data_IF_337402018958
#
_entry.id   IF_337402018958
#
_cell.length_a   1.000
_cell.length_b   1.000
_cell.length_c   1.000
_cell.angle_alpha   90.00
_cell.angle_beta   90.00
_cell.angle_gamma   90.00
#
_symmetry.space_group_name_H-M   'P 1'
#
loop_
_entity.id
_entity.type
_entity.pdbx_description
1 polymer ?
#
# COMPACT_ATOMS: atom_id res chain seq x y z
N UNK A 1 -11.85 19.01 -9.30
CA UNK A 1 -11.54 18.09 -8.06
C UNK A 1 -12.79 16.70 -8.72
N UNK A 2 -11.78 15.45 -8.48
CA UNK A 2 -12.39 14.55 -8.14
C UNK A 2 -13.32 14.97 -7.11
N UNK A 3 -15.01 14.40 -7.56
CA UNK A 3 -15.89 14.31 -6.42
C UNK A 3 -15.90 12.95 -5.70
N UNK A 4 -15.14 12.80 -5.19
CA UNK A 4 -14.65 11.53 -3.84
C UNK A 4 -16.04 11.24 -3.81
N UNK A 5 -17.09 11.73 -3.01
CA UNK A 5 -18.41 11.52 -2.69
C UNK A 5 -19.04 9.95 -2.98
N UNK A 6 -18.54 10.08 -4.02
CA UNK A 6 -19.41 8.27 -4.55
C UNK A 6 -18.66 7.34 -4.26
N UNK A 7 -18.77 6.36 -3.46
CA UNK A 7 -17.85 5.47 -3.06
C UNK A 7 -17.05 4.39 -4.37
N UNK A 8 -17.50 4.57 -5.55
CA UNK A 8 -17.23 3.82 -6.76
C UNK A 8 -15.75 4.67 -6.85
N UNK A 9 -16.30 5.65 -7.24
CA UNK A 9 -14.92 7.00 -7.42
C UNK A 9 -13.72 6.94 -6.22
N UNK A 10 -13.95 7.10 -5.01
CA UNK A 10 -13.88 6.80 -3.78
C UNK A 10 -12.62 4.84 -4.16
N UNK A 11 -13.00 4.01 -4.33
CA UNK A 11 -12.18 3.05 -4.71
C UNK A 11 -11.49 3.47 -5.80
N UNK A 12 -11.47 3.70 -7.23
CA UNK A 12 -10.85 3.91 -7.98
C UNK A 12 -9.55 4.74 -7.88
N UNK A 13 -10.14 5.65 -7.14
CA UNK A 13 -8.81 7.12 -6.57
C UNK A 13 -7.89 6.05 -5.53
N UNK A 14 -8.45 5.20 -4.83
CA UNK A 14 -7.49 4.83 -3.77
C UNK A 14 -6.56 3.67 -4.37
N UNK A 15 -7.08 3.04 -5.37
CA UNK A 15 -6.63 2.29 -6.56
C UNK A 15 -5.26 2.98 -7.07
N UNK A 16 -5.48 4.32 -7.52
CA UNK A 16 -5.06 4.76 -8.29
C UNK A 16 -3.65 5.39 -7.76
N UNK A 17 -3.99 5.32 -6.61
CA UNK A 17 -2.42 5.74 -5.66
C UNK A 17 -1.63 4.77 -5.41
N UNK A 18 -2.20 3.35 -4.90
CA UNK A 18 -1.71 2.04 -5.01
C UNK A 18 -0.90 1.83 -5.66
N UNK A 19 0.31 1.30 -5.91
CA UNK A 19 1.56 0.53 -6.58
C UNK A 19 1.06 -0.62 -7.33
N UNK A 20 0.04 -0.93 -7.50
CA UNK A 20 -0.68 -2.33 -7.98
C UNK A 20 0.07 -2.48 -9.30
N UNK A 21 -0.06 -3.89 -9.52
CA UNK A 21 -0.17 -4.49 -11.42
C UNK A 21 -0.96 -4.34 -11.93
N UNK A 22 -0.99 -4.16 -13.44
CA UNK A 22 -2.05 -4.12 -14.24
C UNK A 22 -3.50 -4.54 -13.79
N UNK A 23 -3.30 -6.13 -13.67
CA UNK A 23 -4.26 -6.97 -13.38
C UNK A 23 -4.90 -6.99 -12.23
N UNK A 24 -3.88 -6.79 -10.98
CA UNK A 24 -4.60 -6.85 -9.96
C UNK A 24 -5.64 -4.95 -9.84
N UNK A 25 -5.39 -4.20 -11.00
CA UNK A 25 -5.85 -2.77 -10.83
C UNK A 25 -6.97 -3.02 -11.49
N UNK A 26 -7.25 -3.58 -12.95
CA UNK A 26 -7.68 -3.80 -13.92
C UNK A 26 -9.06 -5.25 -13.16
N UNK A 27 -8.55 -5.78 -12.11
CA UNK A 27 -9.64 -6.71 -11.21
C UNK A 27 -10.60 -5.38 -10.38
N UNK A 28 -9.88 -4.52 -10.03
CA UNK A 28 -10.77 -3.84 -9.02
C UNK A 28 -11.64 -2.98 -9.99
N UNK A 29 -11.59 -2.13 -11.11
CA UNK A 29 -12.20 -1.70 -12.01
C UNK A 29 -13.31 -2.78 -12.79
N UNK A 30 -12.94 -4.12 -13.14
CA UNK A 30 -14.14 -4.66 -13.64
C UNK A 30 -14.98 -5.24 -12.39
N UNK A 31 -15.09 -4.72 -11.34
CA UNK A 31 -16.14 -5.42 -10.22
C UNK A 31 -17.23 -4.46 -10.47
N UNK A 32 -18.68 -5.23 -11.28
CA UNK A 32 -19.74 -4.94 -10.97
C UNK A 32 -20.42 -4.34 -9.65
N UNK A 33 -20.18 -5.17 -8.38
CA UNK A 33 -20.58 -5.21 -7.16
C UNK A 33 -19.40 -4.28 -6.39
N UNK A 34 -20.63 -2.91 -6.13
CA UNK A 34 -19.27 -2.11 -5.20
C UNK A 34 -18.80 -2.95 -3.48
N UNK A 35 -19.84 -3.35 -3.06
CA UNK A 35 -19.16 -4.15 -2.07
C UNK A 35 -18.15 -5.11 -2.37
N UNK A 36 -17.72 -5.39 -3.30
CA UNK A 36 -17.14 -6.42 -3.64
C UNK A 36 -15.67 -5.70 -4.29
N UNK A 37 -16.01 -4.41 -5.09
CA UNK A 37 -14.51 -3.84 -5.31
C UNK A 37 -14.17 -3.04 -4.14
N UNK A 38 -14.90 -2.62 -2.85
CA UNK A 38 -14.68 -2.16 -2.05
C UNK A 38 -13.67 -3.12 -0.99
N UNK A 39 -13.79 -3.94 -0.93
CA UNK A 39 -13.45 -5.49 -0.13
C UNK A 39 -11.62 -5.57 -0.94
N UNK A 40 -12.12 -5.95 -2.42
CA UNK A 40 -10.85 -5.54 -3.14
C UNK A 40 -9.61 -4.74 -2.78
N UNK A 41 -10.21 -3.53 -2.95
CA UNK A 41 -9.36 -2.15 -2.63
C UNK A 41 -8.72 -2.40 -1.38
N UNK A 42 -9.77 -2.74 -0.38
CA UNK A 42 -9.22 -2.72 1.39
C UNK A 42 -8.18 -4.33 1.33
N UNK A 43 -8.35 -5.27 0.83
CA UNK A 43 -7.05 -5.62 0.28
C UNK A 43 -5.78 -5.52 0.07
N UNK A 44 -5.63 -4.88 -0.75
CA UNK A 44 -4.53 -4.07 -1.72
C UNK A 44 -4.34 -3.41 -0.40
N UNK A 45 -4.84 -2.32 -0.07
CA UNK A 45 -4.33 -1.34 0.92
C UNK A 45 -3.46 -1.73 2.34
N UNK A 46 -4.15 -3.10 3.01
CA UNK A 46 -3.82 -4.05 3.92
C UNK A 46 -1.96 -4.42 3.47
N UNK A 47 -2.00 -5.45 2.36
CA UNK A 47 -0.71 -5.54 1.86
C UNK A 47 0.12 -4.74 1.63
N UNK A 48 -0.29 -3.44 1.29
CA UNK A 48 0.82 -2.18 1.58
C UNK A 48 1.18 -1.70 2.57
N UNK A 49 0.12 -1.50 3.52
CA UNK A 49 0.69 -1.25 5.27
C UNK A 49 1.72 -2.32 5.66
N UNK A 50 1.33 -3.59 5.23
CA UNK A 50 2.41 -4.49 5.82
C UNK A 50 3.59 -4.60 5.17
N UNK A 51 3.89 -4.45 3.79
CA UNK A 51 4.57 -4.15 2.98
C UNK A 51 5.93 -3.05 3.45
N UNK A 52 4.95 -1.96 4.02
CA UNK A 52 5.28 -0.57 4.49
C UNK A 52 6.32 -1.11 5.56
N UNK A 53 5.59 -1.72 6.40
CA UNK A 53 5.67 -1.94 8.29
C UNK A 53 6.96 -2.67 8.09
N UNK A 54 7.34 -3.76 7.50
CA UNK A 54 8.60 -4.63 6.92
C UNK A 54 9.67 -4.22 6.51
N UNK A 55 9.32 -2.64 5.76
CA UNK A 55 10.78 -2.12 5.05
C UNK A 55 10.88 -1.30 6.40
N UNK A 56 10.20 -0.54 6.67
CA UNK A 56 10.63 0.45 8.43
C UNK A 56 11.26 -0.36 9.02
N UNK A 57 10.88 -1.91 9.62
CA UNK A 57 11.91 -2.57 10.62
C UNK A 57 12.70 -2.82 9.44
N UNK A 58 13.52 -3.12 8.90
CA UNK A 58 14.61 -3.91 8.42
C UNK A 58 15.65 -2.52 7.96
N UNK A 59 14.79 -1.25 8.19
CA UNK A 59 15.79 0.08 7.94
C UNK A 59 16.34 0.37 9.19
N UNK A 60 15.40 0.51 10.30
CA UNK A 60 15.82 0.56 11.49
C UNK A 60 16.77 -0.96 12.03
N UNK A 61 16.74 -2.04 11.74
CA UNK A 61 17.59 -2.89 11.93
C UNK A 61 18.86 -2.67 11.03
N UNK A 62 18.92 -1.68 10.13
CA UNK A 62 20.13 -1.61 9.14
C UNK A 62 21.01 -0.42 9.97
N UNK A 63 19.92 0.76 10.39
CA UNK A 63 20.51 1.85 11.31
C UNK A 63 20.92 1.32 12.20
N UNK A 64 20.75 0.43 13.37
CA UNK A 64 21.54 -0.42 14.07
C UNK A 64 22.61 -0.87 14.14
N UNK A 65 22.75 -1.46 12.71
CA UNK A 65 24.16 -2.17 12.09
C UNK A 65 24.94 -1.25 11.93
N UNK A 66 24.86 -0.23 11.50
CA UNK A 66 25.74 0.95 11.28
C UNK A 66 26.27 1.70 12.01
N UNK A 67 25.09 2.01 13.31
CA UNK A 67 25.75 2.46 14.47
C UNK A 67 26.41 2.12 15.29
N UNK A 68 26.23 0.65 15.33
CA UNK A 68 27.18 -0.66 16.24
C UNK A 68 28.53 -0.61 15.84
N UNK A 69 28.68 -0.73 14.37
CA UNK A 69 29.79 -0.87 13.68
C UNK A 69 30.94 0.46 13.90
N UNK A 70 30.04 2.03 13.56
CA UNK A 70 31.05 3.41 14.13
C UNK A 70 31.09 3.25 15.60
N UNK A 71 30.64 2.75 16.07
CA UNK A 71 31.14 2.66 18.03
C UNK A 71 32.28 1.58 18.07
N UNK A 72 32.39 0.81 17.19
CA UNK A 72 33.49 0.07 16.90
C UNK A 72 34.87 0.76 16.19
N UNK A 73 34.88 1.50 15.32
CA UNK A 73 35.70 2.43 14.80
C UNK A 73 36.48 3.74 15.64
N UNK A 74 35.68 3.87 16.68
CA UNK A 74 35.93 5.19 17.19
C UNK A 74 36.14 4.64 18.72
#
# INVERSE_FOLDING_TARGET
MLNVNEPGKMADFVCSILNLEKEEYQSVIESNILKTRIEKVLLFLKKEIELVSIQREISDQIQDKIDKQQRQFF
#
